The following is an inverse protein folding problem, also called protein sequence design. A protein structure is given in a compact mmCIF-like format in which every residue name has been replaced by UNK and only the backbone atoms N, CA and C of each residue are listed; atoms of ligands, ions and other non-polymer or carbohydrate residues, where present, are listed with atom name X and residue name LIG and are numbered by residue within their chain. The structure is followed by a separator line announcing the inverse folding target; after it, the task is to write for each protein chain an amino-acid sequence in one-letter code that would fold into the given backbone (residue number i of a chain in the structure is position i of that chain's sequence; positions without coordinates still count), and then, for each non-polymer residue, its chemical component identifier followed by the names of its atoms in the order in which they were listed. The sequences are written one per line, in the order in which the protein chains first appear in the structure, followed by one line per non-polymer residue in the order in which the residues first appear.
data_IF_436723109930
#
_entry.id   IF_436723109930
#
_cell.length_a   1.000
_cell.length_b   1.000
_cell.length_c   1.000
_cell.angle_alpha   90.00
_cell.angle_beta   90.00
_cell.angle_gamma   90.00
#
_symmetry.space_group_name_H-M   'P 1'
#
loop_
_entity.id
_entity.type
_entity.pdbx_description
1 polymer ?
#
# COMPACT_ATOMS: atom_id res chain seq x y z
N UNK A 1 28.53 24.48 -2.86
CA UNK A 1 27.16 24.71 -3.12
C UNK A 1 26.44 24.11 -1.88
N UNK A 2 25.77 24.32 -1.66
CA UNK A 2 24.69 24.20 -0.25
C UNK A 2 23.57 23.16 -1.04
N UNK A 3 23.29 22.03 -0.64
CA UNK A 3 22.27 21.02 -0.36
C UNK A 3 21.00 21.82 -0.37
N UNK A 4 19.98 21.75 -1.34
CA UNK A 4 18.79 22.19 -0.90
C UNK A 4 18.15 21.12 0.26
N UNK A 5 17.65 22.30 1.84
CA UNK A 5 16.88 21.72 2.48
C UNK A 5 16.16 20.30 1.49
N UNK A 6 16.15 19.17 2.44
CA UNK A 6 15.00 18.32 2.07
C UNK A 6 13.71 18.57 1.91
N UNK A 7 13.42 18.71 0.75
CA UNK A 7 11.94 19.28 0.68
C UNK A 7 10.76 18.02 1.15
N UNK A 8 9.93 18.19 1.52
CA UNK A 8 8.90 16.50 2.33
C UNK A 8 8.01 16.17 0.82
N UNK A 9 8.32 16.61 -0.11
CA UNK A 9 7.52 16.34 -1.46
C UNK A 9 8.97 15.85 -2.90
N UNK A 10 8.65 14.83 -3.27
CA UNK A 10 9.20 14.42 -4.29
C UNK A 10 8.37 14.15 -5.82
N UNK A 11 8.94 14.37 -6.56
CA UNK A 11 7.84 14.01 -7.83
C UNK A 11 9.20 13.21 -9.24
N UNK A 12 8.37 12.21 -9.40
CA UNK A 12 9.41 11.27 -10.29
C UNK A 12 8.40 11.48 -11.69
N UNK A 13 9.14 11.62 -13.02
CA UNK A 13 8.11 11.74 -14.00
C UNK A 13 8.80 10.60 -14.79
N UNK A 14 7.01 9.85 -14.85
CA UNK A 14 6.99 8.73 -15.92
C UNK A 14 5.81 8.63 -16.78
N UNK A 15 5.64 8.27 -17.54
CA UNK A 15 3.93 8.27 -18.27
C UNK A 15 3.68 6.68 -18.90
N UNK A 16 4.91 5.89 -19.06
CA UNK A 16 4.82 4.62 -19.22
C UNK A 16 4.20 3.56 -17.71
N UNK A 17 3.15 2.78 -17.72
CA UNK A 17 2.94 2.01 -16.44
C UNK A 17 4.10 1.56 -15.81
N UNK A 18 4.44 0.32 -16.55
CA UNK A 18 5.49 -0.31 -16.30
C UNK A 18 6.43 0.14 -15.87
N UNK A 19 7.48 1.40 -16.44
CA UNK A 19 8.38 1.85 -15.90
C UNK A 19 7.95 2.72 -14.47
N UNK A 20 7.02 3.00 -14.32
CA UNK A 20 6.20 4.24 -13.45
C UNK A 20 6.47 2.99 -11.88
N UNK A 21 5.80 1.37 -12.32
CA UNK A 21 5.93 0.26 -11.38
C UNK A 21 7.73 0.05 -10.96
N UNK A 22 8.23 -0.29 -11.97
CA UNK A 22 9.88 -0.45 -11.75
C UNK A 22 10.34 0.71 -10.99
N UNK A 23 10.01 2.10 -11.06
CA UNK A 23 10.62 3.36 -10.80
C UNK A 23 9.71 3.31 -9.25
N UNK A 24 8.91 2.66 -8.60
CA UNK A 24 8.18 3.01 -7.32
C UNK A 24 8.86 1.63 -6.55
N UNK A 25 8.97 0.38 -7.61
CA UNK A 25 10.11 -0.82 -7.03
C UNK A 25 11.63 0.15 -6.20
N UNK A 26 12.31 0.55 -6.97
CA UNK A 26 13.75 1.50 -6.84
C UNK A 26 13.82 2.68 -5.84
N UNK A 27 12.39 3.08 -5.91
CA UNK A 27 12.39 4.04 -5.07
C UNK A 27 12.19 3.33 -3.62
N UNK A 28 11.59 2.28 -3.48
CA UNK A 28 11.29 2.16 -2.17
C UNK A 28 11.73 1.68 -1.75
N UNK A 29 12.68 0.17 -2.29
CA UNK A 29 13.81 -1.06 -2.30
C UNK A 29 15.28 0.33 -1.96
N UNK A 30 15.32 0.95 -2.76
CA UNK A 30 17.14 1.76 -2.56
C UNK A 30 16.93 3.20 -2.29
N UNK A 31 16.30 4.05 -3.40
CA UNK A 31 16.57 5.91 -3.13
C UNK A 31 16.07 5.96 -1.60
N UNK A 32 14.75 5.85 -1.80
CA UNK A 32 14.86 7.04 -0.03
C UNK A 32 15.44 5.90 0.98
N UNK A 33 15.56 4.84 1.29
CA UNK A 33 16.36 4.14 1.91
C UNK A 33 17.53 4.60 1.94
N UNK A 34 18.62 4.83 1.24
CA UNK A 34 19.97 4.83 0.94
C UNK A 34 19.96 6.14 0.93
N UNK A 35 19.69 7.18 0.34
CA UNK A 35 19.55 8.81 0.35
C UNK A 35 18.96 9.31 1.89
N UNK A 36 18.11 8.83 2.91
CA UNK A 36 17.39 9.26 3.83
C UNK A 36 17.72 8.28 4.90
N UNK A 37 18.48 7.60 5.05
CA UNK A 37 18.84 6.51 6.00
C UNK A 37 16.97 6.37 6.95
N UNK A 38 16.11 5.75 5.98
CA UNK A 38 14.80 5.49 6.06
C UNK A 38 14.31 4.51 6.00
N UNK A 39 14.49 2.95 7.42
CA UNK A 39 13.99 2.09 7.24
C UNK A 39 12.61 1.80 6.46
N UNK A 40 13.21 0.21 5.62
CA UNK A 40 11.56 -0.09 4.59
C UNK A 40 10.26 0.19 4.70
N UNK A 41 10.56 -0.70 6.15
CA UNK A 41 8.74 -0.39 7.51
C UNK A 41 8.10 0.82 6.96
N UNK A 42 9.21 1.53 6.83
CA UNK A 42 8.58 2.90 7.36
C UNK A 42 8.01 3.60 6.10
N UNK A 43 8.16 2.60 4.71
CA UNK A 43 7.93 3.39 3.64
C UNK A 43 6.52 2.49 3.18
N UNK A 44 5.16 3.34 2.69
CA UNK A 44 4.47 2.31 2.47
C UNK A 44 4.10 3.35 0.72
N UNK A 45 3.72 2.18 -0.05
CA UNK A 45 3.38 2.49 -1.34
C UNK A 45 1.56 2.43 -1.20
N UNK A 46 0.91 3.40 -1.75
CA UNK A 46 -0.42 3.63 -1.74
C UNK A 46 -0.81 3.79 -3.64
N UNK A 47 -1.07 2.96 -3.84
CA UNK A 47 -1.83 3.30 -5.49
C UNK A 47 -3.21 3.10 -5.14
N UNK A 48 -4.05 4.39 -6.20
CA UNK A 48 -5.15 4.39 -6.52
C UNK A 48 -6.06 2.51 -7.14
N UNK A 49 -5.03 2.26 -7.84
CA UNK A 49 -5.98 1.41 -8.55
C UNK A 49 -5.75 0.02 -7.94
N UNK A 50 -6.11 -1.27 -7.92
CA UNK A 50 -5.96 -2.30 -7.43
C UNK A 50 -4.94 -3.15 -8.99
N UNK A 51 -5.44 -2.86 -9.61
CA UNK A 51 -5.02 -3.75 -11.02
C UNK A 51 -4.09 -3.00 -11.91
N UNK A 52 -3.51 -3.58 -13.10
CA UNK A 52 -2.57 -3.16 -14.03
C UNK A 52 -1.28 -2.86 -13.42
N UNK A 53 -0.06 -2.54 -14.42
CA UNK A 53 1.31 -2.63 -13.66
C UNK A 53 1.44 -1.61 -12.46
N UNK A 54 1.03 -0.61 -12.22
CA UNK A 54 1.11 0.77 -11.44
C UNK A 54 0.08 0.32 -10.11
N UNK A 55 -0.56 -0.72 -10.43
CA UNK A 55 -1.69 -0.91 -9.45
C UNK A 55 -0.94 -1.79 -8.14
N UNK A 56 -1.53 -2.02 -7.04
CA UNK A 56 -1.73 -2.34 -5.67
C UNK A 56 -0.95 -3.72 -5.67
N UNK A 57 -1.85 -4.94 -6.29
CA UNK A 57 -1.51 -5.72 -6.71
C UNK A 57 0.11 -6.12 -7.26
N UNK A 58 -0.03 -5.77 -8.16
CA UNK A 58 1.44 -6.22 -9.27
C UNK A 58 2.64 -5.17 -8.53
N UNK A 59 2.31 -4.19 -8.10
CA UNK A 59 3.38 -3.97 -7.09
C UNK A 59 3.54 -4.37 -5.52
N UNK A 60 2.66 -5.06 -5.03
CA UNK A 60 3.26 -5.62 -4.26
C UNK A 60 3.82 -7.32 -4.62
N UNK A 61 3.34 -8.04 -5.59
CA UNK A 61 4.40 -8.98 -6.70
C UNK A 61 5.75 -8.43 -6.50
N UNK A 62 6.18 -7.49 -7.05
CA UNK A 62 7.16 -6.78 -7.67
C UNK A 62 7.94 -5.95 -6.43
N UNK A 63 7.84 -5.83 -5.34
CA UNK A 63 7.83 -5.41 -4.11
C UNK A 63 8.68 -6.52 -3.41
N UNK A 64 7.89 -7.37 -3.53
CA UNK A 64 8.12 -8.52 -2.40
C UNK A 64 9.63 -9.67 -3.32
N UNK A 65 9.09 -9.91 -4.74
CA UNK A 65 10.56 -10.28 -5.19
C UNK A 65 11.54 -9.63 -4.71
N UNK A 66 11.70 -7.92 -4.52
CA UNK A 66 13.05 -7.27 -4.76
C UNK A 66 13.24 -7.16 -2.82
N UNK A 67 12.35 -7.25 -2.18
CA UNK A 67 12.38 -6.78 -0.37
C UNK A 67 12.29 -8.23 0.20
N UNK A 68 11.89 -9.32 -0.51
CA UNK A 68 11.97 -10.89 0.45
C UNK A 68 11.92 -11.80 -1.01
N UNK A 69 12.85 -11.74 -1.86
CA UNK A 69 13.08 -12.34 -2.68
C UNK A 69 12.47 -14.35 -2.37
N UNK A 70 12.79 -14.88 -3.24
CA UNK A 70 12.58 -16.38 -3.28
C UNK A 70 13.85 -16.84 -2.75
N UNK A 71 14.00 -17.93 -1.64
CA UNK A 71 15.21 -18.41 -1.41
C UNK A 71 14.65 -19.83 -1.09
N UNK A 72 15.69 -20.87 -1.67
CA UNK A 72 15.72 -22.34 -1.64
C UNK A 72 15.31 -22.97 -0.80
N UNK A 73 15.86 -22.18 0.82
CA UNK A 73 16.09 -23.05 2.04
C UNK A 73 14.85 -22.38 2.82
N UNK A 74 13.62 -21.88 2.65
CA UNK A 74 12.63 -21.31 2.68
C UNK A 74 11.56 -21.89 2.55
N UNK A 75 10.76 -21.99 3.36
CA UNK A 75 8.90 -22.59 3.06
C UNK A 75 8.37 -20.96 2.27
N UNK A 76 7.60 -21.52 1.15
CA UNK A 76 6.61 -20.44 0.42
C UNK A 76 5.24 -21.49 0.80
N UNK A 77 4.22 -20.70 0.75
CA UNK A 77 2.76 -20.60 0.75
C UNK A 77 2.33 -20.43 -0.61
N UNK A 78 1.62 -21.05 -1.46
CA UNK A 78 0.84 -20.58 -2.52
C UNK A 78 -0.55 -20.74 -2.49
N UNK A 79 -1.43 -19.45 -2.32
CA UNK A 79 -2.72 -19.08 -2.36
C UNK A 79 -3.37 -18.79 -3.22
N UNK A 80 -3.89 -19.31 -4.27
CA UNK A 80 -4.19 -19.05 -5.43
C UNK A 80 -2.98 -17.62 -6.61
N UNK A 81 -3.24 -17.13 -6.61
CA UNK A 81 -2.06 -15.94 -7.30
C UNK A 81 -1.39 -15.27 -6.60
N UNK A 82 -1.36 -15.47 -5.22
CA UNK A 82 -0.65 -15.07 -4.12
C UNK A 82 0.57 -15.99 -3.50
N UNK A 83 1.41 -15.42 -3.36
CA UNK A 83 2.32 -16.58 -2.59
C UNK A 83 2.83 -15.37 -1.58
N UNK A 84 2.93 -16.18 -0.34
CA UNK A 84 3.94 -15.69 1.06
C UNK A 84 4.55 -16.64 1.50
N UNK A 85 5.81 -15.88 1.85
CA UNK A 85 6.99 -15.98 2.62
C UNK A 85 7.39 -15.68 4.07
N UNK A 86 8.15 -16.14 4.89
CA UNK A 86 8.19 -15.66 5.88
C UNK A 86 9.10 -14.21 5.79
N UNK A 87 8.75 -13.28 6.49
CA UNK A 87 9.17 -11.65 6.47
C UNK A 87 7.96 -11.06 5.72
N UNK A 88 6.94 -11.87 4.92
CA UNK A 88 6.08 -10.81 4.35
C UNK A 88 5.55 -9.82 4.97
N UNK A 89 5.24 -8.49 4.90
CA UNK A 89 4.46 -7.35 5.29
C UNK A 89 3.05 -8.09 4.99
N UNK A 90 1.96 -8.88 5.86
CA UNK A 90 0.51 -8.89 5.16
C UNK A 90 -0.19 -8.12 6.34
N UNK A 91 -1.29 -7.99 5.39
CA UNK A 91 -2.31 -7.13 5.32
C UNK A 91 -4.28 -8.01 6.21
N UNK A 92 -4.03 -7.68 7.45
CA UNK A 92 -5.85 -8.06 7.49
C UNK A 92 -6.85 -7.65 6.58
N UNK A 93 -7.53 -8.39 6.00
CA UNK A 93 -8.98 -8.60 4.92
C UNK A 93 -9.91 -8.46 5.63
N UNK A 94 -10.74 -9.47 6.73
CA UNK A 94 -11.60 -8.83 7.42
C UNK A 94 -11.60 -9.34 9.27
N UNK A 95 -12.32 -8.70 9.86
CA UNK A 95 -12.10 -8.92 11.06
C UNK A 95 -12.20 -10.61 11.51
N UNK A 96 -11.40 -11.13 12.18
CA UNK A 96 -11.23 -12.32 13.10
C UNK A 96 -11.49 -11.99 14.54
N UNK A 97 -12.60 -12.34 15.25
CA UNK A 97 -12.66 -11.72 16.59
C UNK A 97 -12.24 -13.32 17.29
N UNK A 98 -12.54 -14.21 17.09
CA UNK A 98 -11.12 -15.44 17.92
C UNK A 98 -9.48 -15.30 17.94
N UNK A 99 -9.69 -14.90 16.62
CA UNK A 99 -8.30 -14.57 16.56
C UNK A 99 -7.90 -13.03 17.05
N UNK A 100 -8.59 -12.05 17.40
CA UNK A 100 -8.50 -10.73 17.88
C UNK A 100 -7.59 -10.11 16.71
N UNK A 101 -7.95 -10.10 15.78
CA UNK A 101 -7.40 -9.34 14.51
C UNK A 101 -8.71 -8.93 13.65
N UNK A 102 -8.32 -7.48 13.18
CA UNK A 102 -9.31 -6.41 12.31
C UNK A 102 -9.28 -6.20 11.16
N UNK A 103 -9.88 -5.80 10.33
CA UNK A 103 -9.76 -5.44 8.99
C UNK A 103 -8.77 -4.43 9.10
N UNK A 104 -7.60 -4.09 8.50
CA UNK A 104 -6.90 -3.04 8.08
C UNK A 104 -5.29 -3.69 8.93
N UNK A 105 -5.45 -4.46 10.17
CA UNK A 105 -4.09 -4.75 10.66
C UNK A 105 -3.21 -5.52 9.91
N UNK A 106 -1.93 -4.68 10.29
CA UNK A 106 -0.29 -5.28 9.11
C UNK A 106 0.24 -6.10 10.20
N UNK A 107 0.05 -7.28 9.96
CA UNK A 107 1.35 -7.90 10.60
C UNK A 107 2.79 -8.49 9.36
N UNK A 108 3.28 -9.41 9.99
CA UNK A 108 4.72 -9.55 9.90
C UNK A 108 4.43 -11.37 9.50
N UNK A 109 4.86 -11.95 8.76
CA UNK A 109 4.93 -13.94 8.80
C UNK A 109 5.83 -14.05 9.25
N UNK A 110 6.03 -14.43 10.32
CA UNK A 110 7.07 -15.61 11.00
C UNK A 110 7.66 -16.57 10.98
N UNK A 111 6.63 -17.22 10.46
CA UNK A 111 7.12 -18.65 10.21
C UNK A 111 6.32 -19.18 8.95
N UNK A 112 6.09 -20.21 7.42
CA UNK A 112 4.95 -20.99 7.36
C UNK A 112 5.57 -22.15 7.94
N UNK A 113 4.57 -22.84 8.44
CA UNK A 113 5.02 -25.03 8.36
C UNK A 113 4.21 -25.67 7.70
N UNK A 114 4.97 -26.43 6.52
CA UNK A 114 3.97 -27.00 5.25
C UNK A 114 3.44 -28.19 5.95
N UNK A 115 3.84 -28.67 7.25
CA UNK A 115 3.65 -30.23 7.44
C UNK A 115 2.06 -30.53 8.21
N UNK A 116 2.39 -29.32 9.43
CA UNK A 116 1.25 -28.74 10.27
C UNK A 116 0.13 -28.09 9.50
N UNK A 117 0.24 -27.18 8.00
CA UNK A 117 -0.52 -26.39 7.31
C UNK A 117 -1.16 -25.07 7.79
N UNK A 118 0.09 -24.54 8.05
CA UNK A 118 -0.41 -22.88 8.87
C UNK A 118 0.57 -21.75 8.60
N UNK A 119 0.36 -21.17 8.89
CA UNK A 119 1.28 -19.36 8.82
C UNK A 119 0.81 -18.86 10.00
N UNK A 120 2.30 -18.42 10.75
CA UNK A 120 2.20 -17.47 12.18
C UNK A 120 2.51 -16.26 11.47
N UNK A 121 1.84 -15.41 11.88
CA UNK A 121 1.76 -14.21 11.47
C UNK A 121 1.98 -13.35 13.32
N UNK A 122 3.29 -11.98 12.96
CA UNK A 122 3.31 -11.07 14.22
C UNK A 122 2.21 -9.95 13.70
N UNK A 123 1.03 -9.33 14.95
CA UNK A 123 0.53 -8.35 14.88
C UNK A 123 0.60 -7.59 16.52
N UNK A 124 1.65 -6.65 15.54
CA UNK A 124 2.52 -6.00 16.58
C UNK A 124 3.18 -6.65 18.16
N UNK A 125 3.73 -7.78 17.56
CA UNK A 125 4.26 -8.80 19.13
C UNK A 125 3.18 -9.46 19.45
N UNK A 126 2.14 -9.84 18.73
CA UNK A 126 0.99 -10.59 19.12
C UNK A 126 0.92 -11.74 17.92
N UNK A 127 1.60 -13.05 17.75
CA UNK A 127 1.79 -14.22 17.30
C UNK A 127 0.06 -14.76 17.12
N UNK A 128 -0.09 -14.71 15.80
CA UNK A 128 -1.61 -15.36 15.26
C UNK A 128 -1.58 -16.36 14.70
N UNK A 129 -1.73 -17.50 14.74
CA UNK A 129 -1.62 -18.76 13.75
C UNK A 129 -2.65 -18.86 12.78
N UNK A 130 -2.58 -19.18 11.72
CA UNK A 130 -3.53 -19.21 10.44
C UNK A 130 -3.61 -20.32 9.89
N UNK A 131 -4.35 -21.47 9.95
CA UNK A 131 -4.29 -22.68 8.97
C UNK A 131 -4.58 -22.18 7.46
N UNK A 132 -3.66 -22.91 6.75
CA UNK A 132 -4.09 -22.56 5.02
C UNK A 132 -5.69 -22.35 4.49
N UNK A 133 -6.79 -23.18 5.08
CA UNK A 133 -8.14 -22.05 5.36
C UNK A 133 -8.19 -21.00 5.16
N UNK A 134 -7.81 -20.67 6.00
CA UNK A 134 -7.77 -18.84 6.38
C UNK A 134 -7.10 -17.94 6.08
N UNK A 135 -6.43 -18.56 5.32
CA UNK A 135 -5.09 -17.95 4.19
C UNK A 135 -5.83 -16.66 3.28
N UNK A 136 -6.95 -17.13 2.41
CA UNK A 136 -7.48 -15.83 1.94
C UNK A 136 -8.12 -14.53 2.86
N UNK A 137 -8.28 -14.88 4.57
CA UNK A 137 -8.29 -13.44 4.99
C UNK A 137 -7.00 -12.66 4.98
N UNK A 138 -6.15 -13.22 4.06
CA UNK A 138 -4.47 -12.37 4.31
C UNK A 138 -3.68 -11.90 2.63
N UNK A 139 -3.41 -10.81 2.63
CA UNK A 139 -3.03 -10.47 1.13
C UNK A 139 -1.51 -9.41 1.88
N UNK A 140 -0.73 -9.57 1.10
CA UNK A 140 0.46 -8.59 1.02
C UNK A 140 0.08 -7.55 1.13
N UNK A 141 1.02 -6.53 2.01
CA UNK A 141 0.96 -5.12 2.28
C UNK A 141 2.26 -4.35 2.14
N UNK A 142 3.13 -4.53 0.66
CA UNK A 142 4.05 -3.72 0.78
C UNK A 142 3.40 -3.12 -0.16
N UNK A 143 1.84 -2.83 -0.77
CA UNK A 143 1.44 -1.78 -1.90
C UNK A 143 -0.22 -1.93 -1.26
N UNK A 144 -0.90 -1.02 -0.89
CA UNK A 144 -2.08 -1.15 -0.96
C UNK A 144 -3.19 -0.06 -1.12
N UNK A 145 -4.34 -0.15 -1.40
CA UNK A 145 -5.14 0.77 -2.14
C UNK A 145 -5.13 1.98 -1.19
N UNK A 146 -5.33 3.42 -1.62
CA UNK A 146 -5.69 4.58 -0.92
C UNK A 146 -6.47 4.31 0.15
N UNK A 147 -8.11 3.75 -0.16
CA UNK A 147 -9.27 3.48 0.85
C UNK A 147 -8.68 2.56 1.87
N UNK A 148 -7.82 1.40 1.39
CA UNK A 148 -7.72 0.55 2.42
C UNK A 148 -6.64 1.22 3.73
N UNK A 149 -6.11 2.30 3.32
CA UNK A 149 -4.89 3.15 4.27
C UNK A 149 -6.05 4.07 5.02
N UNK A 150 -7.21 3.81 5.29
CA UNK A 150 -8.01 4.76 5.93
C UNK A 150 -7.84 4.85 7.05
N UNK A 151 -7.65 6.08 8.05
CA UNK A 151 -7.23 5.55 9.39
C UNK A 151 -6.04 5.17 9.99
N UNK A 152 -4.96 5.30 8.52
CA UNK A 152 -3.33 4.60 8.92
C UNK A 152 -2.79 5.96 8.61
N UNK A 153 -1.40 6.30 9.15
CA UNK A 153 -0.05 6.94 8.79
C UNK A 153 1.18 6.63 8.59
N UNK A 154 1.72 7.24 7.85
CA UNK A 154 2.93 6.48 7.57
C UNK A 154 4.27 7.43 7.18
N UNK A 155 5.23 7.59 8.12
CA UNK A 155 6.60 8.42 7.78
C UNK A 155 6.74 8.61 6.19
N UNK A 156 6.84 7.81 5.43
CA UNK A 156 7.21 7.83 3.84
C UNK A 156 5.62 7.58 3.32
N UNK A 157 4.83 7.78 1.77
CA UNK A 157 4.27 7.58 1.51
C UNK A 157 4.82 7.82 -0.23
N UNK A 158 4.65 6.22 -0.89
CA UNK A 158 5.46 6.36 -2.34
C UNK A 158 3.96 6.08 -3.07
N UNK A 159 3.47 7.15 -4.06
CA UNK A 159 2.18 6.76 -5.07
C UNK A 159 2.76 7.09 -6.03
N UNK A 160 1.96 6.16 -6.89
CA UNK A 160 1.53 5.81 -8.57
C UNK A 160 0.30 6.76 -9.12
N UNK A 161 0.52 7.81 -9.88
CA UNK A 161 -0.07 8.81 -10.44
C UNK A 161 -0.23 9.05 -11.88
N UNK A 162 -0.91 7.91 -12.45
CA UNK A 162 -0.52 7.75 -13.97
C UNK A 162 -1.91 8.55 -14.66
N UNK A 163 -1.65 8.84 -15.90
CA UNK A 163 -3.51 9.51 -16.05
C UNK A 163 -4.24 8.35 -16.80
N UNK A 164 -3.99 6.88 -16.81
CA UNK A 164 -4.64 5.85 -17.26
C UNK A 164 -5.60 5.45 -16.25
N UNK A 165 -5.72 6.03 -14.69
CA UNK A 165 -5.48 5.92 -13.43
C UNK A 165 -7.08 7.08 -13.77
N UNK A 166 -7.58 7.64 -14.70
CA UNK A 166 -8.58 8.61 -14.82
C UNK A 166 -9.90 9.09 -14.06
N UNK A 167 -10.26 7.49 -13.86
CA UNK A 167 -11.65 7.45 -13.22
C UNK A 167 -11.66 7.77 -11.67
N UNK A 168 -10.56 7.47 -11.30
CA UNK A 168 -9.82 7.62 -10.11
C UNK A 168 -9.54 8.68 -9.67
N UNK A 169 -9.08 9.29 -10.21
CA UNK A 169 -8.20 10.97 -10.35
C UNK A 169 -9.14 12.10 -9.64
N UNK A 170 -9.36 11.93 -8.50
CA UNK A 170 -10.19 13.02 -7.84
C UNK A 170 -9.33 13.61 -6.88
N UNK A 171 -10.03 15.00 -6.23
CA UNK A 171 -8.66 15.72 -5.42
C UNK A 171 -8.89 14.88 -4.33
N UNK A 172 -10.07 14.20 -3.57
CA UNK A 172 -9.89 14.03 -2.33
C UNK A 172 -9.28 12.28 -2.42
N UNK A 173 -9.11 11.61 -3.18
CA UNK A 173 -8.12 10.76 -3.32
C UNK A 173 -6.44 10.99 -3.33
N UNK A 174 -6.31 12.15 -4.09
CA UNK A 174 -5.14 12.53 -4.08
C UNK A 174 -4.81 12.93 -2.74
N UNK A 175 -5.40 13.82 -2.26
CA UNK A 175 -5.49 14.28 -0.83
C UNK A 175 -5.46 14.02 0.18
N UNK A 176 -6.08 12.78 -0.03
CA UNK A 176 -6.13 11.81 1.24
C UNK A 176 -4.89 10.45 1.26
N UNK A 177 -4.33 10.35 -0.15
CA UNK A 177 -3.19 9.58 -0.48
C UNK A 177 -1.89 10.48 0.11
N UNK A 178 -1.92 11.75 0.04
CA UNK A 178 -0.81 12.63 0.83
C UNK A 178 -0.81 13.16 1.88
N UNK A 179 -2.03 13.18 2.74
CA UNK A 179 -2.42 13.28 4.51
C UNK A 179 -1.88 12.01 5.02
N UNK A 180 -1.56 10.64 3.97
CA UNK A 180 -1.40 9.53 4.63
C UNK A 180 0.49 10.10 5.52
N UNK A 181 1.23 10.60 4.86
CA UNK A 181 2.24 10.55 4.88
C UNK A 181 2.16 11.73 5.98
N UNK A 182 3.23 11.30 6.99
CA UNK A 182 3.93 12.17 8.20
C UNK A 182 5.12 13.03 7.70
N UNK A 183 6.17 12.64 7.41
CA UNK A 183 7.28 12.97 6.56
C UNK A 183 7.38 13.33 5.20
N UNK A 184 7.19 12.66 4.64
CA UNK A 184 7.53 12.48 3.04
C UNK A 184 6.60 12.25 1.96
N UNK A 185 6.24 12.53 1.09
CA UNK A 185 5.47 11.87 -0.11
C UNK A 185 6.14 12.23 -0.98
N UNK A 186 6.20 10.80 -2.36
CA UNK A 186 6.78 10.34 -3.15
C UNK A 186 6.05 10.32 -4.29
N UNK A 187 5.83 11.32 -5.37
CA UNK A 187 4.61 10.97 -6.55
C UNK A 187 5.74 9.90 -7.69
N UNK A 188 5.12 9.10 -8.12
CA UNK A 188 5.55 8.32 -9.45
C UNK A 188 4.23 8.42 -10.37
N UNK A 189 4.89 9.19 -11.55
CA UNK A 189 3.72 9.65 -12.71
C UNK A 189 3.61 10.58 -13.52
N UNK A 190 2.72 11.33 -14.19
CA UNK A 190 2.98 12.21 -14.89
C UNK A 190 2.22 14.00 -14.17
N UNK A 191 2.48 14.67 -14.54
CA UNK A 191 2.13 16.26 -13.54
C UNK A 191 0.98 16.55 -14.65
N UNK A 192 0.19 16.02 -15.95
CA UNK A 192 -0.62 15.61 -16.23
C UNK A 192 -1.99 14.98 -15.56
N UNK A 193 -1.62 13.98 -14.83
CA UNK A 193 -2.39 13.14 -13.48
C UNK A 193 -2.40 13.97 -12.78
N UNK A 194 -1.59 14.43 -12.27
CA UNK A 194 -2.17 15.31 -11.03
C UNK A 194 -2.51 16.76 -10.98
N UNK A 195 -2.52 17.22 -12.52
CA UNK A 195 -3.36 18.39 -12.83
C UNK A 195 -4.92 17.76 -12.68
N UNK A 196 -5.25 16.58 -13.28
CA UNK A 196 -6.56 16.20 -13.55
C UNK A 196 -6.86 16.16 -12.32
N UNK A 197 -6.04 14.84 -11.17
CA UNK A 197 -6.64 14.77 -10.01
C UNK A 197 -7.29 16.42 -9.02
N UNK A 198 -6.08 17.27 -9.46
CA UNK A 198 -6.82 18.64 -8.84
C UNK A 198 -7.98 19.17 -9.13
N UNK A 199 -8.07 19.07 -10.37
CA UNK A 199 -9.14 20.03 -11.33
C UNK A 199 -10.27 19.38 -11.01
N UNK A 200 -10.49 17.59 -10.70
CA UNK A 200 -11.67 17.06 -10.55
C UNK A 200 -12.36 17.04 -8.58
N UNK A 201 -12.85 18.02 -8.66
CA UNK A 201 -13.48 18.48 -7.50
C UNK A 201 -15.37 17.64 -7.72
N UNK A 202 -15.69 16.88 -8.40
CA UNK A 202 -16.45 16.64 -8.75
C UNK A 202 -16.96 15.44 -7.18
N UNK A 203 -17.30 16.58 -6.28
CA UNK A 203 -18.42 16.18 -4.97
C UNK A 203 -19.16 14.99 -5.63
N UNK A 204 -18.91 14.02 -5.36
CA UNK A 204 -20.04 12.85 -5.75
C UNK A 204 -21.30 13.56 -4.94
N UNK A 205 -22.57 13.87 -5.87
CA UNK A 205 -23.83 14.04 -4.74
C UNK A 205 -23.81 13.40 -4.14
N UNK A 206 -23.93 13.86 -2.49
CA UNK A 206 -24.46 12.61 -1.44
C UNK A 206 -25.38 12.90 -1.65
N UNK A 207 -26.20 11.67 -2.27
CA UNK A 207 -28.28 12.18 -1.70
C UNK A 207 -28.46 11.79 -0.59
N UNK A 208 -28.47 12.55 0.68
CA UNK A 208 -28.86 12.13 1.98
C UNK A 208 -29.75 13.08 2.66
N UNK A 209 -30.89 12.41 3.05
CA UNK A 209 -32.06 13.52 3.89
C UNK A 209 -31.53 13.89 5.73
N UNK A 210 -30.10 13.64 5.67
CA UNK A 210 -29.48 13.87 7.02
C UNK A 210 -29.55 15.37 7.13
N UNK A 211 -28.65 16.60 6.34
CA UNK A 211 -29.30 18.18 6.23
C UNK A 211 -30.83 18.13 6.51
N UNK A 212 -31.38 17.76 5.57
CA UNK A 212 -33.26 18.07 5.98
C UNK A 212 -33.61 17.62 7.06
N UNK A 213 -33.27 16.69 7.88
CA UNK A 213 -34.08 16.38 9.20
C UNK A 213 -33.19 17.15 10.50
N UNK A 214 -32.11 17.27 10.30
CA UNK A 214 -30.99 18.57 11.39
C UNK A 214 -31.28 19.80 11.55
N UNK A 215 -32.26 20.27 9.99
CA UNK A 215 -32.90 21.03 9.69
C UNK A 215 -34.87 21.98 10.34
N UNK A 216 -34.95 20.25 10.24
CA UNK A 216 -36.57 20.31 10.81
C UNK A 216 -36.65 19.58 12.21
N UNK A 217 -35.87 19.33 13.01
CA UNK A 217 -35.65 18.57 14.37
C UNK A 217 -35.31 20.14 15.20
#
# INVERSE_FOLDING_TARGET
MATPPPTDFYFFGSDDPEQAAELVVDIVARRIPEKFNIPIDDIQVLSPMHRGPAGARALNEKLQARLNPLRYDRPEYRSGSRVFRPGDRVLQLRNNYDKDVFNGDIGRIESIDLEEGEIRVDFEGRSVTYEFSDVDELTLAYAMSVHKSQGSEYPVVVLPLLTQHYMLLQRNLLYTAITRAKKMVVIVGTRKAIAMAVKNDKITARWTALTERLRNG
#
